data_IF_052307199342
#
_entry.id   IF_052307199342
#
_cell.length_a   1.000
_cell.length_b   1.000
_cell.length_c   1.000
_cell.angle_alpha   90.00
_cell.angle_beta   90.00
_cell.angle_gamma   90.00
#
_symmetry.space_group_name_H-M   'P 1'
#
loop_
_entity.id
_entity.type
_entity.pdbx_description
1 polymer ?
#
# COMPACT_ATOMS: atom_id res chain seq x y z
N UNK A 1 -20.78 -17.24 10.91
CA UNK A 1 -20.28 -17.09 10.14
C UNK A 1 -18.79 -16.10 10.65
N UNK A 2 -17.43 -16.28 10.49
CA UNK A 2 -16.62 -15.32 10.16
C UNK A 2 -16.87 -14.14 9.22
N UNK A 3 -16.53 -12.88 9.32
CA UNK A 3 -16.73 -12.05 8.27
C UNK A 3 -15.04 -11.96 8.03
N UNK A 4 -14.00 -12.67 8.61
CA UNK A 4 -12.90 -12.54 7.82
C UNK A 4 -12.62 -13.39 7.17
N UNK A 5 -11.93 -13.93 6.36
CA UNK A 5 -11.48 -15.40 5.47
C UNK A 5 -10.00 -15.13 4.85
N UNK A 6 -9.08 -16.42 5.39
CA UNK A 6 -7.30 -16.01 4.74
C UNK A 6 -7.11 -14.97 4.95
N UNK A 7 -7.60 -13.88 6.54
CA UNK A 7 -7.19 -12.33 6.20
C UNK A 7 -7.77 -11.46 5.52
N UNK A 8 -8.43 -11.88 4.47
CA UNK A 8 -9.04 -10.72 3.84
C UNK A 8 -10.98 -10.56 4.34
N UNK A 9 -11.28 -9.81 4.65
CA UNK A 9 -12.93 -9.46 4.64
C UNK A 9 -13.56 -10.55 3.90
N UNK A 10 -14.58 -11.17 4.01
CA UNK A 10 -15.78 -11.70 3.31
C UNK A 10 -16.47 -10.96 2.42
N UNK A 11 -16.85 -11.94 1.81
CA UNK A 11 -17.90 -10.58 0.34
C UNK A 11 -19.22 -10.19 0.95
N UNK A 12 -19.83 -9.58 0.65
CA UNK A 12 -21.25 -9.39 1.36
C UNK A 12 -22.36 -10.58 1.13
N UNK A 13 -22.67 -11.21 2.19
CA UNK A 13 -23.44 -12.07 2.52
C UNK A 13 -25.02 -11.79 2.61
N UNK A 14 -25.40 -11.86 1.16
CA UNK A 14 -26.74 -11.76 0.92
C UNK A 14 -27.67 -12.85 0.93
N UNK A 15 -28.60 -13.29 1.73
CA UNK A 15 -29.25 -14.31 2.17
C UNK A 15 -30.62 -13.94 0.96
N UNK A 16 -31.24 -14.68 0.38
CA UNK A 16 -31.87 -14.60 -0.13
C UNK A 16 -32.43 -16.34 -0.49
N UNK A 17 -33.72 -16.49 -0.64
CA UNK A 17 -34.86 -17.63 -0.40
C UNK A 17 -34.91 -17.80 -1.83
N UNK A 18 -34.38 -18.42 -2.89
CA UNK A 18 -34.26 -18.65 -4.32
C UNK A 18 -33.49 -19.49 -5.29
N UNK A 19 -33.32 -19.23 -6.87
CA UNK A 19 -32.82 -20.53 -7.12
C UNK A 19 -31.74 -19.46 -8.64
N UNK A 20 -30.76 -20.22 -9.08
CA UNK A 20 -29.54 -19.78 -9.88
C UNK A 20 -28.82 -19.30 -11.11
N UNK A 21 -27.84 -19.28 -11.71
CA UNK A 21 -26.61 -18.05 -11.57
C UNK A 21 -26.36 -17.57 -12.82
N UNK A 22 -24.92 -17.02 -13.69
CA UNK A 22 -23.63 -16.89 -13.57
C UNK A 22 -23.35 -15.80 -14.44
N UNK A 23 -22.13 -15.49 -14.66
CA UNK A 23 -20.35 -15.31 -15.02
C UNK A 23 -19.65 -14.99 -15.93
N UNK A 24 -18.02 -14.77 -14.98
CA UNK A 24 -16.98 -14.47 -15.83
C UNK A 24 -16.55 -13.01 -16.68
N UNK A 25 -15.31 -11.94 -17.20
CA UNK A 25 -14.13 -13.00 -17.24
C UNK A 25 -13.14 -11.45 -17.91
N UNK A 26 -11.95 -11.26 -18.55
CA UNK A 26 -10.74 -10.34 -18.73
C UNK A 26 -9.29 -10.88 -19.24
N UNK A 27 -8.88 -9.65 -19.68
CA UNK A 27 -7.13 -9.24 -20.27
C UNK A 27 -6.66 -9.23 -21.84
N UNK A 28 -5.54 -8.46 -22.25
CA UNK A 28 -4.66 -7.61 -21.31
C UNK A 28 -3.22 -7.55 -22.21
N UNK A 29 -2.16 -7.07 -22.42
CA UNK A 29 -1.53 -5.63 -21.75
C UNK A 29 -0.16 -5.27 -22.62
N UNK A 30 0.75 -4.28 -22.35
CA UNK A 30 2.19 -3.83 -22.89
C UNK A 30 2.31 -2.93 -23.34
N UNK A 31 3.31 -1.67 -23.48
CA UNK A 31 4.84 -1.84 -23.75
C UNK A 31 5.68 -0.47 -23.66
N UNK A 32 6.68 -0.61 -23.67
CA UNK A 32 7.86 1.00 -24.21
C UNK A 32 9.04 1.03 -25.01
N UNK A 33 10.02 1.82 -24.82
CA UNK A 33 11.66 1.82 -24.65
C UNK A 33 12.20 3.45 -25.57
N UNK A 34 14.01 3.51 -25.14
CA UNK A 34 14.72 4.08 -24.87
C UNK A 34 16.02 4.78 -25.70
N UNK A 35 16.79 6.15 -25.03
CA UNK A 35 18.05 6.88 -26.04
C UNK A 35 19.02 7.54 -24.72
N UNK A 36 19.93 8.36 -25.48
CA UNK A 36 20.89 8.71 -24.67
C UNK A 36 21.81 9.58 -25.49
N UNK A 37 23.29 9.78 -25.14
CA UNK A 37 24.10 11.40 -25.12
C UNK A 37 25.33 10.72 -25.57
N UNK A 38 26.61 12.01 -25.66
CA UNK A 38 27.77 11.99 -25.01
C UNK A 38 28.69 13.56 -25.66
N UNK A 39 29.73 14.09 -24.87
CA UNK A 39 30.72 15.06 -24.80
C UNK A 39 31.87 15.18 -23.74
N UNK A 40 32.81 16.09 -23.95
CA UNK A 40 33.91 15.89 -23.28
C UNK A 40 34.66 17.08 -23.36
N UNK A 41 35.47 17.50 -22.14
CA UNK A 41 36.48 18.68 -21.70
C UNK A 41 36.99 18.35 -20.84
N UNK A 42 39.10 18.91 -21.17
CA UNK A 42 40.07 19.01 -19.95
C UNK A 42 40.07 19.48 -18.70
N UNK A 43 38.63 18.77 -18.01
CA UNK A 43 38.29 19.48 -16.70
C UNK A 43 38.18 18.35 -15.84
N UNK A 44 38.42 18.01 -14.59
CA UNK A 44 37.97 17.24 -13.80
C UNK A 44 36.77 17.13 -12.84
N UNK A 45 36.81 16.11 -12.59
CA UNK A 45 35.35 15.85 -11.78
C UNK A 45 35.35 15.58 -10.29
N UNK A 46 34.42 16.06 -9.10
CA UNK A 46 34.38 15.38 -8.03
C UNK A 46 32.69 15.26 -8.42
N UNK A 47 32.11 13.94 -8.07
CA UNK A 47 30.76 13.47 -8.42
C UNK A 47 30.14 13.15 -6.82
N UNK A 48 29.78 13.46 -6.42
CA UNK A 48 28.55 13.25 -5.53
C UNK A 48 27.61 12.03 -5.91
N UNK A 49 27.41 10.50 -6.10
CA UNK A 49 26.63 10.28 -7.38
C UNK A 49 25.31 9.68 -5.91
N UNK A 50 24.43 9.68 -6.55
CA UNK A 50 23.35 9.42 -5.74
C UNK A 50 22.76 7.61 -6.23
N UNK A 51 23.17 7.14 -5.60
CA UNK A 51 22.27 5.45 -5.51
C UNK A 51 20.95 5.35 -4.40
N UNK A 52 20.23 4.50 -5.25
CA UNK A 52 18.88 3.86 -4.66
C UNK A 52 18.77 2.61 -4.14
N UNK A 53 19.05 2.36 -2.70
CA UNK A 53 19.19 1.15 -1.66
C UNK A 53 17.72 0.57 -1.94
N UNK A 54 16.37 1.32 -2.53
CA UNK A 54 15.25 0.12 -2.93
C UNK A 54 15.31 -0.67 -4.35
N UNK A 55 16.20 0.03 -4.59
CA UNK A 55 15.92 -0.48 -6.34
C UNK A 55 17.42 -0.89 -7.00
N UNK A 56 17.71 -1.44 -5.84
CA UNK A 56 19.45 -2.45 -5.75
C UNK A 56 20.65 -1.36 -6.25
N UNK A 57 20.92 -0.52 -5.13
CA UNK A 57 21.71 0.54 -5.65
C UNK A 57 21.42 1.02 -7.52
N UNK A 58 20.93 1.05 -7.60
CA UNK A 58 20.97 1.76 -8.74
C UNK A 58 20.91 3.52 -8.71
N UNK A 59 21.37 4.03 -9.82
CA UNK A 59 21.53 5.93 -9.76
C UNK A 59 20.47 6.36 -10.14
N UNK A 60 20.24 7.27 -9.21
CA UNK A 60 19.16 8.00 -9.49
C UNK A 60 19.26 9.21 -10.40
N UNK A 61 18.56 9.29 -11.55
CA UNK A 61 19.12 9.77 -12.63
C UNK A 61 18.50 11.26 -12.24
N UNK A 62 19.55 12.33 -12.80
CA UNK A 62 20.03 13.65 -12.61
C UNK A 62 20.04 14.26 -11.21
N UNK A 63 20.60 13.53 -10.32
CA UNK A 63 20.89 13.62 -8.78
C UNK A 63 21.76 13.75 -8.43
N UNK A 64 22.95 13.78 -8.95
CA UNK A 64 24.14 13.86 -9.11
C UNK A 64 24.66 15.11 -8.70
N UNK A 65 25.43 15.50 -7.21
CA UNK A 65 25.98 16.76 -7.12
C UNK A 65 27.70 16.89 -7.83
N UNK A 66 27.80 17.23 -9.20
CA UNK A 66 29.07 17.40 -9.83
C UNK A 66 29.42 18.40 -9.58
N UNK A 67 31.03 18.77 -8.96
CA UNK A 67 31.82 19.65 -9.00
C UNK A 67 33.24 19.80 -9.94
N UNK A 68 33.49 20.73 -10.68
CA UNK A 68 34.31 20.77 -11.57
C UNK A 68 35.69 21.76 -11.24
N UNK A 69 37.00 21.73 -11.52
CA UNK A 69 38.07 22.22 -11.43
C UNK A 69 39.63 21.57 -12.05
N UNK A 70 40.22 22.34 -11.58
CA UNK A 70 41.79 21.11 -12.09
C UNK A 70 42.24 20.96 -10.86
N UNK A 71 43.37 19.82 -11.20
CA UNK A 71 43.81 18.81 -10.39
C UNK A 71 44.60 19.94 -9.32
N UNK A 72 44.26 19.42 -8.35
CA UNK A 72 44.88 20.60 -7.32
C UNK A 72 44.50 21.76 -6.54
N UNK A 73 43.63 22.16 -7.36
CA UNK A 73 42.35 23.30 -6.91
C UNK A 73 41.66 22.78 -5.94
N UNK A 74 41.39 24.11 -4.76
CA UNK A 74 40.37 23.40 -3.44
C UNK A 74 38.85 23.09 -4.40
N UNK A 75 38.54 22.18 -3.62
CA UNK A 75 37.06 22.11 -3.82
C UNK A 75 36.03 23.24 -2.59
N UNK A 76 35.78 24.01 -2.95
CA UNK A 76 34.02 24.53 -2.49
C UNK A 76 33.03 23.81 -1.84
N UNK A 77 33.16 22.71 -1.17
CA UNK A 77 32.28 22.40 -0.66
C UNK A 77 31.18 23.43 0.29
N UNK A 78 29.90 23.23 -0.43
CA UNK A 78 28.21 23.59 0.18
C UNK A 78 28.05 22.83 1.77
N UNK A 79 28.66 23.48 2.71
CA UNK A 79 28.37 22.37 3.75
C UNK A 79 27.04 23.35 4.67
N UNK A 80 26.31 22.54 5.70
CA UNK A 80 25.26 22.83 6.26
C UNK A 80 25.45 23.45 7.43
N UNK A 81 24.62 23.01 8.88
CA UNK A 81 24.41 23.89 9.96
C UNK A 81 25.63 23.54 11.12
N UNK A 82 25.69 22.19 10.41
CA UNK A 82 26.99 21.31 11.62
C UNK A 82 28.05 20.77 11.21
N UNK A 83 28.73 22.26 9.78
CA UNK A 83 29.80 21.97 9.22
C UNK A 83 29.90 20.67 8.53
N UNK A 84 28.88 19.95 8.13
CA UNK A 84 28.98 18.60 7.03
C UNK A 84 28.75 19.17 5.55
N UNK A 85 29.00 17.91 4.42
CA UNK A 85 28.73 18.37 3.07
C UNK A 85 27.17 18.35 2.93
N UNK A 86 26.61 19.66 2.69
CA UNK A 86 24.91 19.19 1.85
C UNK A 86 24.89 18.49 0.67
N UNK A 87 24.01 17.98 1.00
CA UNK A 87 23.52 16.36 0.41
C UNK A 87 22.36 17.35 -0.07
N UNK A 88 22.27 17.19 -1.58
CA UNK A 88 20.69 17.75 -2.63
C UNK A 88 20.06 16.10 -2.93
N UNK A 89 19.68 16.01 -1.30
CA UNK A 89 18.98 14.62 -1.47
C UNK A 89 17.75 14.88 -2.25
N UNK A 90 17.24 14.13 -3.02
CA UNK A 90 16.31 14.32 -4.27
C UNK A 90 14.91 14.25 -3.48
N UNK A 91 13.87 14.90 -3.76
CA UNK A 91 12.40 15.24 -3.54
C UNK A 91 11.56 13.11 -3.93
N UNK A 92 11.35 13.48 -2.68
CA UNK A 92 11.00 11.77 -2.18
C UNK A 92 11.40 10.91 -2.08
N UNK A 93 13.01 11.11 -1.70
CA UNK A 93 14.36 10.10 -1.20
C UNK A 93 14.24 11.03 0.06
N UNK A 94 15.27 9.96 0.92
CA UNK A 94 15.78 9.98 2.31
C UNK A 94 17.07 9.64 2.66
N UNK A 95 17.87 10.23 3.59
CA UNK A 95 19.10 9.09 3.57
C UNK A 95 19.09 7.82 3.83
N UNK A 96 19.87 7.23 3.16
CA UNK A 96 20.10 5.69 3.52
C UNK A 96 20.70 5.05 4.77
N UNK A 97 20.80 3.80 4.93
CA UNK A 97 21.73 3.36 5.79
C UNK A 97 22.95 4.14 6.05
N UNK A 98 23.42 4.73 7.39
CA UNK A 98 24.62 5.16 7.81
C UNK A 98 25.85 4.70 7.48
N UNK A 99 25.73 3.28 7.70
CA UNK A 99 27.33 2.71 7.47
C UNK A 99 27.23 2.31 5.84
N UNK A 100 26.84 2.19 5.47
CA UNK A 100 27.20 2.39 3.52
C UNK A 100 27.36 3.77 2.84
N UNK A 101 26.56 5.18 3.61
CA UNK A 101 27.21 6.27 3.39
C UNK A 101 28.73 6.57 3.56
N UNK A 102 29.09 7.21 2.77
CA UNK A 102 30.83 7.79 3.24
C UNK A 102 30.53 8.94 4.57
N UNK A 103 32.01 9.06 5.28
CA UNK A 103 32.20 9.72 6.05
C UNK A 103 31.70 11.59 5.86
N UNK A 104 30.61 11.89 6.01
CA UNK A 104 30.67 13.10 5.65
C UNK A 104 31.39 14.41 6.12
N UNK A 105 32.14 14.13 7.50
CA UNK A 105 33.05 14.89 7.94
C UNK A 105 34.54 14.68 6.95
N UNK A 106 34.72 13.68 6.36
CA UNK A 106 35.90 13.69 5.83
C UNK A 106 35.97 13.41 4.11
N UNK A 107 36.02 14.89 3.48
CA UNK A 107 35.31 14.65 1.93
C UNK A 107 37.31 15.40 1.57
N UNK A 108 38.03 15.35 0.29
CA UNK A 108 38.65 15.94 -0.11
C UNK A 108 38.49 17.30 0.12
N UNK A 109 39.89 18.06 0.53
CA UNK A 109 39.64 19.52 0.08
C UNK A 109 39.77 20.14 -1.42
N UNK A 110 40.73 18.98 -2.20
CA UNK A 110 41.15 19.51 -3.33
C UNK A 110 40.82 18.26 -4.96
N UNK A 111 40.22 18.80 -5.54
CA UNK A 111 40.34 17.79 -6.72
C UNK A 111 41.55 16.61 -7.41
N UNK A 112 41.75 15.95 -7.39
CA UNK A 112 42.51 14.97 -7.96
C UNK A 112 42.19 14.53 -9.28
N UNK A 113 43.66 14.12 -10.16
CA UNK A 113 43.45 13.37 -10.88
C UNK A 113 43.32 11.86 -10.98
N UNK A 114 43.24 11.30 -11.66
CA UNK A 114 41.24 11.09 -12.25
C UNK A 114 40.52 11.76 -11.41
N UNK A 115 39.25 11.91 -11.94
CA UNK A 115 37.96 11.90 -11.55
C UNK A 115 37.77 11.30 -10.38
N UNK A 116 37.07 11.91 -9.06
CA UNK A 116 36.37 11.44 -8.09
C UNK A 116 34.93 10.95 -8.21
N UNK A 117 34.86 9.87 -7.71
CA UNK A 117 33.28 9.71 -7.59
C UNK A 117 33.41 8.89 -6.13
N UNK A 118 32.11 9.85 -5.46
CA UNK A 118 31.54 9.13 -3.86
C UNK A 118 30.34 8.87 -3.70
N UNK A 119 29.87 7.95 -3.83
CA UNK A 119 28.53 7.26 -3.47
C UNK A 119 27.62 7.64 -2.46
N UNK A 120 27.30 7.99 -2.62
CA UNK A 120 25.91 8.66 -1.11
C UNK A 120 24.76 7.94 -1.80
N UNK A 121 24.54 6.76 -0.70
CA UNK A 121 23.30 6.06 -0.56
C UNK A 121 21.87 6.44 -0.02
N UNK A 122 20.55 6.22 -0.60
CA UNK A 122 19.40 7.22 -0.40
C UNK A 122 18.11 5.82 -0.42
N UNK A 123 17.12 6.27 0.41
CA UNK A 123 15.95 5.50 -0.12
C UNK A 123 14.77 5.98 0.19
N UNK A 124 13.30 5.51 -0.85
CA UNK A 124 12.40 6.31 -0.99
C UNK A 124 11.87 6.42 0.62
N UNK A 125 11.24 7.63 0.67
CA UNK A 125 10.49 8.15 1.79
C UNK A 125 9.11 7.35 1.64
N UNK A 126 8.53 6.88 2.40
CA UNK A 126 7.30 6.31 2.79
C UNK A 126 6.36 7.17 3.80
N UNK A 127 5.25 6.92 3.00
CA UNK A 127 3.82 7.58 3.88
C UNK A 127 2.94 6.95 4.32
N UNK A 128 2.74 7.77 5.82
CA UNK A 128 2.05 6.23 5.88
C UNK A 128 0.15 6.76 6.16
N UNK A 129 -0.10 6.31 5.01
CA UNK A 129 -1.94 6.51 4.31
C UNK A 129 -2.44 5.94 5.33
N UNK A 130 -3.30 6.67 6.23
CA UNK A 130 -4.58 5.97 7.27
C UNK A 130 -5.94 5.63 6.97
N UNK A 131 -6.54 4.54 7.19
CA UNK A 131 -7.82 3.86 7.09
C UNK A 131 -8.90 5.43 7.42
N UNK A 132 -8.68 6.07 8.46
CA UNK A 132 -9.15 6.80 9.11
C UNK A 132 -9.84 8.33 7.96
N UNK A 133 -8.84 8.10 7.10
CA UNK A 133 -9.28 9.84 6.08
C UNK A 133 -9.71 8.41 4.72
N UNK A 134 -9.85 7.71 4.86
CA UNK A 134 -10.35 6.54 3.33
C UNK A 134 -11.19 5.79 3.80
N UNK A 135 -12.58 6.54 4.21
CA UNK A 135 -13.44 5.09 4.85
C UNK A 135 -14.62 5.24 2.79
N UNK A 136 -14.10 6.05 2.43
CA UNK A 136 -14.47 5.91 0.40
C UNK A 136 -14.29 4.87 -0.02
N UNK A 137 -12.18 4.54 0.40
CA UNK A 137 -11.81 3.69 -0.31
C UNK A 137 -12.03 2.37 -0.15
N UNK A 138 -12.51 1.41 -0.58
CA UNK A 138 -12.22 -0.53 -0.85
C UNK A 138 -10.80 -1.08 -0.53
N UNK A 139 -10.31 0.06 -0.67
CA UNK A 139 -8.47 -0.69 -0.41
C UNK A 139 -8.61 -0.51 0.85
N UNK A 140 -9.29 0.38 1.70
CA UNK A 140 -8.53 1.01 3.13
C UNK A 140 -9.82 0.58 4.01
N UNK A 141 -11.25 0.69 3.49
CA UNK A 141 -12.45 0.28 4.25
C UNK A 141 -13.46 -0.97 3.46
N UNK A 142 -13.27 -1.89 4.41
CA UNK A 142 -14.46 -2.91 4.07
C UNK A 142 -15.47 -2.79 4.67
N UNK A 143 -16.90 -2.22 4.38
CA UNK A 143 -17.90 -2.73 5.13
C UNK A 143 -18.38 -4.28 4.48
N UNK A 144 -18.82 -4.96 4.87
CA UNK A 144 -19.33 -6.49 5.15
C UNK A 144 -20.82 -6.34 5.11
N UNK A 145 -22.00 -6.95 4.38
CA UNK A 145 -23.34 -6.48 4.92
C UNK A 145 -23.86 -8.00 4.74
N UNK A 146 -24.71 -7.97 6.00
CA UNK A 146 -25.45 -9.81 6.19
C UNK A 146 -27.22 -8.62 5.67
N UNK A 147 -27.43 -9.20 4.52
CA UNK A 147 -28.77 -8.90 4.46
C UNK A 147 -29.60 -10.40 4.01
N UNK A 148 -30.54 -9.93 4.94
CA UNK A 148 -31.71 -11.64 5.29
C UNK A 148 -33.09 -11.21 4.91
N UNK A 149 -33.92 -11.86 3.87
CA UNK A 149 -34.96 -11.47 3.48
C UNK A 149 -35.92 -12.50 3.57
N UNK A 150 -36.98 -12.17 4.46
CA UNK A 150 -37.81 -13.24 4.91
C UNK A 150 -39.22 -12.80 3.94
N UNK A 151 -39.80 -13.84 3.53
CA UNK A 151 -41.02 -14.06 2.53
C UNK A 151 -41.61 -15.02 3.00
N UNK A 152 -42.67 -14.52 4.03
CA UNK A 152 -43.93 -15.62 4.61
C UNK A 152 -45.47 -15.40 4.09
N UNK A 153 -45.78 -16.52 3.34
CA UNK A 153 -46.82 -16.49 2.66
C UNK A 153 -47.93 -15.67 3.08
N UNK A 154 -48.77 -14.97 2.08
CA UNK A 154 -49.82 -14.18 3.01
C UNK A 154 -49.54 -12.56 3.40
N UNK A 155 -48.34 -12.57 3.90
CA UNK A 155 -47.75 -11.56 4.53
C UNK A 155 -46.49 -10.43 3.49
N UNK A 156 -46.48 -9.03 3.88
CA UNK A 156 -45.17 -8.52 3.22
C UNK A 156 -44.06 -9.14 3.77
N UNK A 157 -43.19 -9.18 2.26
CA UNK A 157 -41.53 -9.24 2.96
C UNK A 157 -40.87 -8.24 3.79
N UNK A 158 -39.80 -8.77 4.98
CA UNK A 158 -39.37 -7.88 6.03
C UNK A 158 -37.61 -8.22 5.62
N UNK A 159 -37.12 -7.92 5.86
CA UNK A 159 -35.52 -7.56 5.37
C UNK A 159 -34.92 -7.05 6.98
N UNK A 160 -34.31 -8.21 7.21
CA UNK A 160 -32.86 -7.59 8.65
C UNK A 160 -31.70 -7.36 7.81
N UNK A 161 -30.76 -6.30 7.94
CA UNK A 161 -29.84 -5.48 7.78
C UNK A 161 -28.90 -5.77 8.80
N UNK A 162 -27.56 -6.51 8.58
CA UNK A 162 -26.54 -6.29 9.63
C UNK A 162 -24.76 -5.88 8.70
N UNK A 163 -23.89 -5.40 9.75
CA UNK A 163 -22.30 -5.00 8.84
C UNK A 163 -21.80 -4.89 9.99
N UNK A 164 -20.61 -5.24 9.22
CA UNK A 164 -18.87 -5.68 9.73
C UNK A 164 -18.14 -4.74 9.59
N UNK A 165 -17.46 -3.92 9.70
CA UNK A 165 -16.60 -3.23 9.03
C UNK A 165 -14.91 -3.87 9.28
N UNK A 166 -14.21 -3.33 8.11
CA UNK A 166 -12.79 -3.99 8.81
C UNK A 166 -12.07 -2.52 8.09
N UNK A 167 -11.04 -2.30 8.84
CA UNK A 167 -10.00 -1.32 8.27
C UNK A 167 -8.59 -1.68 8.05
N UNK A 168 -8.19 -1.19 7.24
CA UNK A 168 -6.70 -1.14 7.25
C UNK A 168 -5.87 0.11 6.70
N UNK A 169 -4.54 0.07 7.28
CA UNK A 169 -3.81 1.37 7.02
C UNK A 169 -2.76 0.85 5.38
N UNK A 170 -2.51 1.54 4.82
CA UNK A 170 -0.95 1.78 3.82
C UNK A 170 0.09 2.42 4.23
N UNK A 171 1.26 2.20 3.34
CA UNK A 171 2.38 2.94 3.52
C UNK A 171 2.40 3.02 2.13
N UNK A 172 2.07 4.34 1.57
CA UNK A 172 2.73 4.41 0.22
C UNK A 172 4.10 4.64 -0.10
N UNK A 173 4.66 4.39 -1.13
CA UNK A 173 5.79 5.01 -1.43
C UNK A 173 6.10 6.06 -2.15
N UNK A 174 6.86 6.78 -2.09
CA UNK A 174 6.77 8.61 -2.16
C UNK A 174 7.24 8.86 -3.70
N UNK A 175 8.32 7.43 -4.20
CA UNK A 175 9.22 7.69 -5.30
C UNK A 175 8.29 6.68 -6.49
N UNK A 176 7.92 5.44 -6.58
CA UNK A 176 6.81 4.66 -7.20
C UNK A 176 5.60 5.27 -7.43
N UNK A 177 5.12 5.46 -6.33
CA UNK A 177 3.40 5.63 -5.83
C UNK A 177 2.65 4.39 -5.84
N UNK A 178 3.74 3.10 -5.48
CA UNK A 178 3.05 1.98 -4.73
C UNK A 178 2.40 2.23 -3.62
N UNK A 179 1.10 1.24 -2.92
CA UNK A 179 0.95 1.53 -1.75
C UNK A 179 1.10 -0.06 -1.11
N UNK A 180 2.00 -0.45 0.10
CA UNK A 180 1.87 -1.55 0.62
C UNK A 180 0.75 -1.92 1.88
N UNK A 181 -0.14 -2.57 1.65
CA UNK A 181 -0.97 -2.37 2.25
C UNK A 181 -0.77 -3.17 3.72
N UNK A 182 -1.42 -2.79 4.67
CA UNK A 182 -1.33 -3.52 5.89
C UNK A 182 -2.41 -4.42 6.59
N UNK A 183 -2.34 -5.62 7.11
CA UNK A 183 -3.49 -6.22 7.75
C UNK A 183 -4.64 -5.34 8.05
N UNK A 184 -6.23 -6.39 7.64
CA UNK A 184 -7.35 -6.18 7.40
C UNK A 184 -7.64 -5.95 9.44
N UNK A 185 -7.84 -4.94 10.30
CA UNK A 185 -8.31 -4.59 11.27
C UNK A 185 -9.56 -4.95 11.64
N UNK A 186 -10.32 -5.75 12.54
CA UNK A 186 -12.05 -5.18 12.92
C UNK A 186 -12.00 -3.64 13.54
N UNK A 187 -13.08 -3.18 12.84
CA UNK A 187 -13.64 -1.69 13.42
C UNK A 187 -15.28 -1.92 14.00
N UNK A 188 -15.84 -3.03 14.15
CA UNK A 188 -17.39 -2.91 14.59
C UNK A 188 -17.27 -3.71 15.60
N UNK A 189 -17.82 -2.97 17.04
CA UNK A 189 -18.41 -3.70 17.80
C UNK A 189 -19.83 -4.21 18.19
N UNK A 190 -20.09 -4.74 18.80
CA UNK A 190 -21.30 -4.60 19.32
C UNK A 190 -22.02 -3.82 20.32
N UNK A 191 -23.01 -3.33 20.99
CA UNK A 191 -23.74 -2.58 21.59
C UNK A 191 -22.53 -2.45 23.14
N UNK A 192 -22.74 -3.85 23.62
CA UNK A 192 -21.50 -3.81 24.54
C UNK A 192 -20.47 -3.85 24.52
N UNK A 193 -19.84 -3.21 23.54
CA UNK A 193 -18.36 -2.56 22.57
C UNK A 193 -17.17 -3.82 22.60
N UNK A 194 -18.20 -5.20 22.68
CA UNK A 194 -17.35 -6.36 22.15
C UNK A 194 -17.08 -6.68 20.61
N UNK A 195 -15.69 -7.25 20.23
CA UNK A 195 -15.41 -6.80 18.81
C UNK A 195 -16.21 -7.71 17.95
N UNK A 196 -17.32 -7.34 17.26
CA UNK A 196 -18.02 -8.45 16.27
C UNK A 196 -17.26 -8.78 15.06
N UNK A 197 -16.52 -9.52 14.84
CA UNK A 197 -15.72 -10.17 14.50
C UNK A 197 -16.30 -11.44 13.28
N UNK A 198 -17.94 -11.55 13.50
CA UNK A 198 -18.67 -12.91 12.92
C UNK A 198 -20.16 -12.21 13.37
N UNK A 199 -21.22 -12.79 11.73
CA UNK A 199 -22.50 -12.70 12.10
C UNK A 199 -23.46 -13.35 13.40
N UNK A 200 -23.91 -12.75 14.25
CA UNK A 200 -24.77 -13.62 15.17
C UNK A 200 -25.82 -14.59 14.45
N UNK A 201 -26.19 -15.84 15.03
CA UNK A 201 -27.09 -16.52 14.47
C UNK A 201 -28.32 -16.01 15.07
N UNK A 202 -29.38 -16.48 13.80
CA UNK A 202 -30.81 -16.34 13.82
C UNK A 202 -31.52 -17.65 13.57
N UNK A 203 -32.54 -17.50 14.64
CA UNK A 203 -33.54 -18.88 13.91
C UNK A 203 -34.76 -17.93 13.46
N UNK A 204 -35.50 -18.63 12.41
CA UNK A 204 -36.28 -18.67 11.52
C UNK A 204 -37.90 -19.35 11.78
N UNK A 205 -37.47 -20.98 12.85
CA UNK A 205 -38.42 -21.81 12.96
C UNK A 205 -40.05 -21.03 13.14
N UNK A 206 -40.79 -20.98 11.80
CA UNK A 206 -42.05 -20.71 12.23
C UNK A 206 -43.18 -22.06 12.18
N UNK A 207 -43.76 -22.51 13.37
CA UNK A 207 -45.12 -22.83 13.78
C UNK A 207 -45.92 -23.13 12.38
N UNK A 208 -45.70 -23.87 11.83
CA UNK A 208 -46.90 -24.32 10.69
C UNK A 208 -46.15 -23.92 8.94
N UNK A 209 -45.06 -23.43 9.12
CA UNK A 209 -44.04 -23.29 7.83
C UNK A 209 -42.82 -24.43 7.69
N UNK A 210 -42.56 -24.96 6.50
CA UNK A 210 -40.96 -25.52 5.94
C UNK A 210 -40.54 -24.25 5.49
N UNK A 211 -38.93 -24.12 6.40
CA UNK A 211 -38.58 -22.70 6.19
C UNK A 211 -37.23 -23.84 4.97
N UNK A 212 -37.24 -22.75 4.14
CA UNK A 212 -35.51 -23.23 2.83
C UNK A 212 -35.29 -21.38 3.36
N UNK A 213 -33.42 -21.86 3.62
CA UNK A 213 -32.46 -21.14 3.17
C UNK A 213 -31.71 -20.94 2.21
N UNK A 214 -31.22 -20.28 1.42
CA UNK A 214 -30.28 -20.29 0.38
C UNK A 214 -29.54 -18.54 0.72
N UNK A 215 -28.15 -18.71 -0.71
CA UNK A 215 -27.52 -17.33 -0.82
C UNK A 215 -27.91 -16.38 -1.34
N UNK A 216 -27.94 -15.29 -2.05
CA UNK A 216 -28.15 -14.42 -3.02
C UNK A 216 -28.42 -14.68 -4.12
N UNK A 217 -27.69 -15.88 -4.48
CA UNK A 217 -27.90 -16.38 -5.86
C UNK A 217 -28.86 -17.55 -5.98
N UNK A 218 -29.60 -18.11 -4.74
CA UNK A 218 -30.79 -19.05 -4.80
C UNK A 218 -30.01 -20.63 -4.78
N UNK A 219 -28.60 -21.28 -4.00
CA UNK A 219 -28.06 -22.58 -3.88
C UNK A 219 -28.71 -23.03 -2.49
N UNK A 220 -29.62 -23.97 -2.30
CA UNK A 220 -29.83 -24.88 -1.30
C UNK A 220 -28.56 -25.17 -0.54
N UNK A 221 -27.62 -24.58 -0.39
CA UNK A 221 -26.47 -25.00 0.87
C UNK A 221 -26.18 -23.99 1.44
N UNK A 222 -26.05 -23.97 2.72
CA UNK A 222 -25.79 -23.57 4.26
C UNK A 222 -26.23 -24.22 5.32
N UNK A 223 -25.99 -25.48 6.06
CA UNK A 223 -26.37 -25.68 7.45
C UNK A 223 -25.18 -24.80 7.89
N UNK A 224 -24.21 -24.30 7.87
CA UNK A 224 -23.34 -23.21 8.63
C UNK A 224 -24.15 -21.68 8.68
N UNK A 225 -25.46 -22.01 8.75
CA UNK A 225 -26.18 -20.75 9.00
C UNK A 225 -27.40 -21.18 10.39
N UNK A 226 -27.47 -22.56 10.61
CA UNK A 226 -27.76 -22.93 12.22
C UNK A 226 -27.09 -23.71 13.13
N UNK A 227 -25.75 -23.20 12.76
CA UNK A 227 -24.88 -23.21 14.06
C UNK A 227 -23.74 -22.30 14.08
#
# INVERSE_FOLDING_TARGET
MPALINGEPAQDITVKVTYTKDGATKLGTGADHKGDKPGQDNTVKVTVQILDQDEDDKIVTDADQVMTGKAGDKIDWKLNSDGKLELNVPKHYVLGDNKNNPDFNNFPDRFSDPDQTYKVYVKHAKELVSAATHEGDSNYYRRITRAITQNVPGQKSTTITDSIIFTRNGVKDEVTGDVTYGKWTLATTDKEGQPLDSFKQMDFATKGYKVTITNGQGKQNLIQLLF
#
